data_IF_690591556455
#
_entry.id   IF_690591556455
#
_cell.length_a   1.000
_cell.length_b   1.000
_cell.length_c   1.000
_cell.angle_alpha   90.00
_cell.angle_beta   90.00
_cell.angle_gamma   90.00
#
_symmetry.space_group_name_H-M   'P 1'
#
loop_
_entity.id
_entity.type
_entity.pdbx_description
1 polymer ?
#
# COMPACT_ATOMS: atom_id res chain seq x y z
N UNK A 1 -65.84 1.02 -27.04
CA UNK A 1 -65.13 1.31 -25.82
C UNK A 1 -64.00 0.17 -25.42
N UNK A 2 -62.93 0.02 -25.84
CA UNK A 2 -61.88 -0.76 -25.60
C UNK A 2 -61.43 -0.69 -24.53
N UNK A 3 -61.05 -1.01 -23.19
CA UNK A 3 -60.87 -0.65 -21.69
C UNK A 3 -59.10 -1.42 -21.94
N UNK A 4 -58.19 -0.49 -22.16
CA UNK A 4 -56.96 -1.02 -21.98
C UNK A 4 -56.78 -0.91 -20.67
N UNK A 5 -56.22 -2.20 -20.22
CA UNK A 5 -55.72 -2.76 -19.14
C UNK A 5 -54.29 -1.79 -19.19
N UNK A 6 -54.24 -1.69 -17.90
CA UNK A 6 -52.72 -1.00 -17.67
C UNK A 6 -51.70 -2.28 -17.00
N UNK A 7 -50.63 -2.81 -17.63
CA UNK A 7 -50.15 -3.67 -17.17
C UNK A 7 -49.40 -3.54 -16.07
N UNK A 8 -50.01 -4.20 -14.84
CA UNK A 8 -49.39 -4.23 -13.37
C UNK A 8 -47.89 -4.24 -13.68
N UNK A 9 -47.21 -3.00 -13.06
CA UNK A 9 -45.55 -3.29 -12.77
C UNK A 9 -45.37 -4.22 -11.50
N UNK A 10 -44.72 -5.20 -12.01
CA UNK A 10 -43.94 -6.58 -11.27
C UNK A 10 -43.18 -5.90 -10.48
N UNK A 11 -43.43 -5.72 -9.19
CA UNK A 11 -42.68 -5.35 -8.39
C UNK A 11 -41.65 -6.61 -8.02
N UNK A 12 -40.17 -6.35 -8.34
CA UNK A 12 -39.04 -7.48 -8.08
C UNK A 12 -39.27 -7.77 -6.48
N UNK A 13 -39.26 -9.22 -6.14
CA UNK A 13 -39.46 -10.05 -4.53
C UNK A 13 -38.08 -8.79 -4.12
N UNK A 14 -38.30 -9.02 -2.82
CA UNK A 14 -37.37 -8.27 -2.01
C UNK A 14 -35.93 -9.60 -2.08
N UNK A 15 -36.07 -10.52 -2.41
CA UNK A 15 -34.61 -11.49 -2.54
C UNK A 15 -34.15 -11.23 -3.74
N UNK A 16 -34.76 -10.89 -5.18
CA UNK A 16 -34.77 -10.49 -6.59
C UNK A 16 -33.68 -8.87 -6.10
N UNK A 17 -34.52 -7.97 -5.25
CA UNK A 17 -33.83 -7.05 -5.15
C UNK A 17 -32.40 -6.91 -4.51
N UNK A 18 -32.27 -7.58 -3.52
CA UNK A 18 -31.39 -8.07 -3.05
C UNK A 18 -30.06 -8.86 -3.94
N UNK A 19 -30.54 -9.50 -5.03
CA UNK A 19 -29.36 -9.88 -5.46
C UNK A 19 -29.37 -8.81 -6.83
N UNK A 20 -29.90 -8.41 -7.37
CA UNK A 20 -29.14 -6.88 -8.15
C UNK A 20 -28.73 -6.02 -7.43
N UNK A 21 -28.94 -5.64 -6.47
CA UNK A 21 -28.16 -4.78 -5.37
C UNK A 21 -26.55 -5.19 -5.28
N UNK A 22 -26.71 -6.65 -4.99
CA UNK A 22 -24.87 -7.53 -4.72
C UNK A 22 -24.26 -7.10 -6.06
N UNK A 23 -25.42 -7.41 -7.10
CA UNK A 23 -24.33 -7.08 -8.80
C UNK A 23 -24.02 -6.05 -8.98
N UNK A 24 -24.76 -5.08 -8.97
CA UNK A 24 -24.78 -3.62 -9.25
C UNK A 24 -23.28 -3.07 -7.80
N UNK A 25 -22.98 -3.41 -6.92
CA UNK A 25 -22.19 -3.41 -5.98
C UNK A 25 -20.82 -4.31 -6.35
N UNK A 26 -21.03 -5.24 -7.02
CA UNK A 26 -19.82 -5.80 -7.64
C UNK A 26 -19.02 -5.09 -8.94
N UNK A 27 -19.74 -5.14 -9.85
CA UNK A 27 -19.82 -4.11 -10.97
C UNK A 27 -19.31 -2.48 -10.96
N UNK A 28 -20.06 -2.07 -10.16
CA UNK A 28 -19.32 -0.84 -9.41
C UNK A 28 -18.18 -0.35 -8.59
N UNK A 29 -17.77 -1.89 -8.52
CA UNK A 29 -16.38 -1.83 -7.26
C UNK A 29 -15.56 -2.65 -8.54
N UNK A 30 -15.57 -3.43 -9.67
CA UNK A 30 -14.63 -3.50 -10.51
C UNK A 30 -14.72 -2.27 -11.48
N UNK A 31 -15.32 -1.73 -11.44
CA UNK A 31 -15.37 -0.22 -12.42
C UNK A 31 -13.98 0.63 -11.99
N UNK A 32 -14.33 0.84 -10.31
CA UNK A 32 -13.47 1.87 -9.63
C UNK A 32 -12.23 1.14 -9.48
N UNK A 33 -11.43 -0.30 -9.22
CA UNK A 33 -10.89 -0.81 -9.76
C UNK A 33 -10.42 -0.90 -10.95
N UNK A 34 -10.49 -0.83 -11.68
CA UNK A 34 -10.33 -0.66 -13.40
C UNK A 34 -9.59 0.35 -13.24
N UNK A 35 -10.41 1.72 -13.01
CA UNK A 35 -9.96 3.03 -13.51
C UNK A 35 -8.64 3.19 -12.61
N UNK A 36 -8.64 2.79 -11.01
CA UNK A 36 -7.09 2.57 -10.60
C UNK A 36 -5.80 2.53 -11.74
N UNK A 37 -6.42 0.79 -12.32
CA UNK A 37 -5.54 0.31 -13.62
C UNK A 37 -5.41 1.37 -14.59
N UNK A 38 -6.38 2.01 -14.80
CA UNK A 38 -6.02 2.82 -15.62
C UNK A 38 -5.46 4.21 -15.59
N UNK A 39 -5.10 4.42 -14.80
CA UNK A 39 -4.53 5.45 -14.09
C UNK A 39 -2.75 5.43 -14.27
N UNK A 40 -2.96 4.47 -13.65
CA UNK A 40 -1.68 3.41 -13.49
C UNK A 40 -0.78 3.03 -15.22
N UNK A 41 -1.48 2.94 -15.79
CA UNK A 41 -1.35 2.61 -16.95
C UNK A 41 -0.89 3.99 -18.27
N UNK A 42 -1.73 4.53 -17.95
CA UNK A 42 -1.81 6.92 -18.54
C UNK A 42 -0.13 6.68 -17.96
N UNK A 43 0.10 6.91 -16.78
CA UNK A 43 1.17 7.38 -16.24
C UNK A 43 2.52 6.65 -16.35
N UNK A 44 2.43 5.59 -16.74
CA UNK A 44 3.37 4.50 -17.48
C UNK A 44 3.87 5.20 -18.60
N UNK A 45 2.68 5.65 -19.56
CA UNK A 45 3.06 5.76 -20.76
C UNK A 45 3.39 6.78 -21.07
N UNK A 46 3.05 8.04 -19.90
CA UNK A 46 4.01 9.67 -20.16
C UNK A 46 5.00 9.79 -18.91
N UNK A 47 5.53 8.13 -18.65
CA UNK A 47 6.71 8.14 -17.71
C UNK A 47 6.64 8.68 -15.87
N UNK A 48 5.70 9.07 -15.51
CA UNK A 48 5.51 9.52 -14.40
C UNK A 48 5.19 8.31 -13.31
N UNK A 49 5.92 8.63 -12.72
CA UNK A 49 5.98 7.18 -11.85
C UNK A 49 5.86 7.26 -10.29
N UNK A 50 5.23 8.37 -10.62
CA UNK A 50 4.79 8.69 -8.92
C UNK A 50 3.70 9.48 -8.99
N UNK A 51 3.10 10.40 -10.06
CA UNK A 51 2.54 11.58 -9.88
C UNK A 51 0.96 10.87 -9.83
N UNK A 52 1.16 9.61 -10.17
CA UNK A 52 -0.80 8.99 -10.74
C UNK A 52 -1.30 8.64 -9.24
N UNK A 53 -0.24 8.34 -8.14
CA UNK A 53 -0.90 8.32 -7.02
C UNK A 53 -1.92 9.40 -6.14
N UNK A 54 -1.54 10.66 -6.42
CA UNK A 54 -2.18 12.10 -6.12
C UNK A 54 -3.46 11.48 -6.81
N UNK A 55 -3.54 11.70 -8.22
CA UNK A 55 -4.37 11.49 -9.18
C UNK A 55 -5.51 10.45 -8.48
N UNK A 56 -4.93 8.99 -8.29
CA UNK A 56 -5.79 8.09 -7.59
C UNK A 56 -6.57 8.20 -6.07
N UNK A 57 -5.62 9.15 -5.11
CA UNK A 57 -6.44 9.05 -3.75
C UNK A 57 -7.31 10.59 -4.17
N UNK A 58 -7.29 11.43 -4.85
CA UNK A 58 -8.12 12.57 -5.48
C UNK A 58 -9.63 12.05 -5.64
N UNK A 59 -9.51 11.07 -7.16
CA UNK A 59 -10.72 10.89 -7.78
C UNK A 59 -11.01 9.79 -6.34
N UNK A 60 -10.40 9.21 -5.65
CA UNK A 60 -10.91 7.99 -4.58
C UNK A 60 -11.82 8.68 -3.81
N UNK A 61 -11.36 10.13 -3.24
CA UNK A 61 -12.05 10.91 -2.41
C UNK A 61 -13.19 11.41 -3.03
N UNK A 62 -13.55 11.48 -4.28
CA UNK A 62 -14.50 12.14 -5.28
C UNK A 62 -15.37 10.96 -5.21
N UNK A 63 -15.24 9.78 -4.86
CA UNK A 63 -16.12 8.69 -5.09
C UNK A 63 -15.99 7.82 -6.54
N UNK A 64 -14.85 8.66 -7.66
CA UNK A 64 -14.85 7.89 -8.62
C UNK A 64 -13.73 7.25 -9.23
N UNK A 65 -13.14 6.23 -8.33
CA UNK A 65 -12.34 5.73 -7.89
C UNK A 65 -11.99 4.68 -6.60
N UNK A 66 -11.53 3.88 -6.49
CA UNK A 66 -10.92 2.88 -4.82
C UNK A 66 -8.95 3.10 -5.24
N UNK A 67 -9.02 2.80 -3.84
CA UNK A 67 -7.41 2.65 -3.71
C UNK A 67 -7.51 0.96 -3.11
N UNK A 68 -6.84 0.15 -4.21
CA UNK A 68 -7.14 -0.95 -4.36
C UNK A 68 -6.31 -1.96 -3.12
N UNK A 69 -5.01 -1.11 -2.35
CA UNK A 69 -4.86 -1.68 -1.62
C UNK A 69 -4.71 -1.50 0.26
N UNK A 70 -6.27 -0.66 0.32
CA UNK A 70 -6.76 -0.41 1.18
C UNK A 70 -7.82 -1.04 1.87
N UNK A 71 -7.39 -2.29 2.77
CA UNK A 71 -8.04 -3.10 3.26
C UNK A 71 -8.92 -2.70 4.70
N UNK A 72 -8.95 -1.14 5.01
CA UNK A 72 -9.62 -0.86 6.01
C UNK A 72 -8.83 -1.07 7.79
N UNK A 73 -7.73 -2.38 7.30
CA UNK A 73 -7.22 -2.40 8.69
C UNK A 73 -5.54 -2.60 8.01
N UNK A 74 -4.68 -2.75 9.73
CA UNK A 74 -3.22 -3.34 9.21
C UNK A 74 -2.88 -3.98 8.50
N UNK A 75 -1.38 -4.47 7.43
CA UNK A 75 -1.50 -5.33 7.38
C UNK A 75 -1.24 -6.24 7.36
N UNK A 76 -1.97 -7.57 7.51
CA UNK A 76 -1.58 -9.16 8.49
C UNK A 76 -0.56 -9.48 8.32
N UNK A 77 0.48 -9.12 7.30
CA UNK A 77 2.13 -9.91 7.10
C UNK A 77 3.18 -8.92 8.19
N UNK A 78 2.43 -7.88 8.27
CA UNK A 78 3.02 -6.68 9.38
C UNK A 78 2.43 -6.89 10.86
N UNK A 79 1.47 -7.50 11.17
CA UNK A 79 0.42 -7.90 12.41
C UNK A 79 1.27 -9.02 12.89
N UNK A 80 1.23 -10.17 12.22
CA UNK A 80 2.00 -11.43 12.37
C UNK A 80 3.38 -11.05 12.94
N UNK A 81 4.19 -10.60 11.56
CA UNK A 81 5.49 -10.21 11.97
C UNK A 81 5.65 -9.65 13.34
N UNK A 82 5.03 -8.56 13.59
CA UNK A 82 5.21 -7.67 14.81
C UNK A 82 4.91 -8.65 16.42
N UNK A 83 3.63 -9.51 16.42
CA UNK A 83 3.36 -10.69 17.11
C UNK A 83 4.65 -11.54 17.70
N UNK A 84 4.99 -12.32 16.34
CA UNK A 84 6.11 -13.30 16.63
C UNK A 84 7.45 -12.39 17.00
N UNK A 85 8.10 -11.37 16.92
CA UNK A 85 9.04 -10.41 17.14
C UNK A 85 9.08 -9.80 18.65
N UNK A 86 7.61 -10.09 18.92
CA UNK A 86 6.98 -9.50 20.10
C UNK A 86 7.23 -7.81 20.46
N UNK A 87 7.02 -7.10 19.33
CA UNK A 87 7.68 -5.83 19.31
C UNK A 87 6.81 -4.61 20.23
N UNK A 88 7.94 -4.02 21.31
CA UNK A 88 7.67 -3.10 21.63
C UNK A 88 8.06 -1.64 21.37
N UNK A 89 7.69 -0.66 21.22
CA UNK A 89 8.26 0.64 20.36
C UNK A 89 8.37 1.91 21.67
N UNK A 90 8.34 1.37 22.61
CA UNK A 90 8.80 2.30 24.04
C UNK A 90 10.23 3.07 23.68
N UNK A 91 10.17 4.35 23.47
CA UNK A 91 10.81 4.60 23.26
C UNK A 91 11.69 5.33 21.62
N UNK A 92 11.50 4.13 21.05
CA UNK A 92 11.61 4.38 19.25
C UNK A 92 10.67 4.78 19.23
N UNK A 93 11.48 5.16 17.80
CA UNK A 93 10.84 5.65 16.58
C UNK A 93 10.78 4.70 15.34
N UNK A 94 9.32 4.75 14.89
CA UNK A 94 8.95 4.57 13.32
C UNK A 94 8.72 4.95 12.19
N UNK A 95 9.03 4.65 11.00
CA UNK A 95 8.61 5.41 10.01
C UNK A 95 7.88 4.42 9.08
N UNK A 96 6.91 4.63 8.49
CA UNK A 96 5.59 3.95 7.44
C UNK A 96 6.02 4.84 6.45
N UNK A 97 6.66 4.02 5.28
CA UNK A 97 6.85 4.58 3.87
C UNK A 97 5.64 4.09 2.93
N UNK A 98 5.18 5.62 2.48
CA UNK A 98 3.83 5.28 1.96
C UNK A 98 2.73 4.79 2.51
N UNK A 99 2.38 5.53 3.59
CA UNK A 99 1.58 5.18 4.78
C UNK A 99 0.09 5.32 4.16
N UNK A 100 -0.48 5.61 3.22
CA UNK A 100 -1.32 5.52 2.26
C UNK A 100 -2.51 6.14 3.35
N UNK A 101 -3.50 5.59 3.70
CA UNK A 101 -4.59 5.59 4.06
C UNK A 101 -4.63 5.39 6.29
N UNK A 102 -3.10 5.53 6.46
CA UNK A 102 -2.44 5.40 7.55
C UNK A 102 -2.74 3.65 8.64
N UNK A 103 -3.62 2.55 7.84
CA UNK A 103 -3.52 1.21 9.21
C UNK A 103 -2.37 0.95 9.85
N UNK A 104 -0.93 1.37 8.71
CA UNK A 104 -0.01 0.41 9.82
C UNK A 104 0.60 1.48 10.18
N UNK A 105 0.48 2.54 10.20
CA UNK A 105 1.20 3.61 10.92
C UNK A 105 0.24 3.96 12.55
N UNK A 106 -1.13 3.53 12.33
CA UNK A 106 -1.90 3.67 13.36
C UNK A 106 -1.58 2.02 14.32
N UNK A 107 -1.51 1.06 13.99
CA UNK A 107 -1.26 -0.36 14.10
C UNK A 107 -0.05 -0.19 15.09
N UNK A 108 1.33 0.63 14.65
CA UNK A 108 2.99 0.47 15.57
C UNK A 108 2.38 1.80 16.24
N UNK A 109 1.91 2.86 16.34
CA UNK A 109 1.36 3.38 17.32
C UNK A 109 0.66 2.82 18.48
N UNK A 110 -0.13 2.17 18.36
CA UNK A 110 -0.18 1.32 19.61
C UNK A 110 0.31 0.56 19.64
N UNK A 111 1.74 0.18 19.38
CA UNK A 111 2.77 -0.57 19.57
C UNK A 111 3.05 0.42 20.54
N UNK A 112 3.43 1.31 20.84
CA UNK A 112 3.96 2.72 21.30
C UNK A 112 4.89 3.09 20.68
N UNK A 113 5.66 2.48 19.04
CA UNK A 113 6.55 3.58 18.98
C UNK A 113 5.71 5.15 18.76
N UNK A 114 6.76 6.05 18.32
CA UNK A 114 6.50 7.60 18.26
C UNK A 114 7.15 7.42 16.35
N UNK A 115 5.45 7.28 15.91
CA UNK A 115 5.49 7.01 14.25
C UNK A 115 5.69 8.34 13.58
N UNK A 116 6.23 8.27 12.29
CA UNK A 116 5.76 9.05 11.31
C UNK A 116 5.38 8.12 10.07
N UNK A 117 4.42 8.70 9.75
CA UNK A 117 3.84 8.15 8.25
C UNK A 117 3.88 9.05 6.87
N UNK A 118 4.62 8.70 6.13
CA UNK A 118 4.21 10.02 4.53
C UNK A 118 4.31 8.99 3.55
N UNK A 119 3.44 9.58 2.45
CA UNK A 119 2.83 9.69 1.15
C UNK A 119 3.74 10.42 0.44
N UNK A 120 3.59 10.57 -0.99
CA UNK A 120 3.48 11.50 -1.65
C UNK A 120 2.93 12.45 -2.27
N UNK A 121 1.32 11.31 -1.90
CA UNK A 121 -0.16 12.53 -2.23
C UNK A 121 -0.28 13.21 -0.64
N UNK A 122 -0.86 14.11 -1.49
CA UNK A 122 -1.21 15.15 0.00
C UNK A 122 -2.64 14.56 0.16
N UNK A 123 -3.54 14.90 -0.42
CA UNK A 123 -4.40 14.11 -0.51
C UNK A 123 -5.21 12.63 0.18
N UNK A 124 -3.96 11.63 0.32
CA UNK A 124 -3.77 10.68 1.15
C UNK A 124 -3.60 11.53 2.67
N UNK A 125 -2.34 12.24 3.00
CA UNK A 125 -2.58 12.81 4.19
C UNK A 125 -3.09 13.60 4.78
N UNK A 126 -4.40 14.22 4.04
CA UNK A 126 -5.26 15.51 4.29
C UNK A 126 -6.81 14.39 4.56
N UNK A 127 -6.36 12.94 3.94
CA UNK A 127 -7.73 12.23 4.37
C UNK A 127 -7.19 11.78 5.34
N UNK A 128 -6.00 10.94 5.52
CA UNK A 128 -5.20 9.94 6.91
C UNK A 128 -6.00 10.81 8.39
N UNK A 129 -5.36 12.52 8.17
CA UNK A 129 -5.03 13.21 9.20
C UNK A 129 -7.10 13.69 9.26
N UNK A 130 -7.83 13.62 8.85
CA UNK A 130 -9.05 13.79 8.68
C UNK A 130 -9.84 12.51 8.97
N UNK A 131 -9.35 11.49 9.31
CA UNK A 131 -10.49 10.48 9.22
C UNK A 131 -9.87 9.83 10.81
N UNK A 132 -8.56 10.47 11.75
CA UNK A 132 -7.63 10.14 12.64
C UNK A 132 -7.49 11.32 13.30
N UNK A 133 -8.68 11.64 13.71
CA UNK A 133 -8.79 12.81 15.09
C UNK A 133 -7.97 12.41 16.19
N UNK A 134 -6.92 13.09 16.58
CA UNK A 134 -6.43 12.93 17.92
C UNK A 134 -5.46 11.70 17.87
N UNK A 135 -4.92 11.35 16.52
CA UNK A 135 -3.84 10.03 16.68
C UNK A 135 -2.20 10.63 16.87
N UNK A 136 -1.67 10.21 17.61
CA UNK A 136 -0.02 10.02 17.70
C UNK A 136 0.49 10.11 16.95
N UNK A 137 0.53 9.69 15.53
CA UNK A 137 0.84 9.48 14.09
C UNK A 137 1.31 11.04 14.05
N UNK A 138 2.53 11.50 13.47
CA UNK A 138 2.77 12.22 12.71
C UNK A 138 2.84 12.11 11.23
N UNK A 139 1.82 12.52 10.18
CA UNK A 139 1.48 12.57 9.09
C UNK A 139 2.04 13.30 8.29
N UNK A 140 3.02 12.90 6.99
CA UNK A 140 3.64 14.13 6.44
C UNK A 140 3.69 14.04 4.53
N UNK A 141 3.78 15.18 4.14
CA UNK A 141 3.13 14.92 2.55
C UNK A 141 4.67 14.80 2.25
N UNK A 142 5.86 13.66 1.52
CA UNK A 142 7.25 13.31 1.23
C UNK A 142 7.21 12.50 0.27
N UNK A 143 8.50 12.59 -0.50
CA UNK A 143 9.13 11.97 -1.48
C UNK A 143 9.89 10.94 -0.85
N UNK A 144 9.70 9.24 -0.92
CA UNK A 144 10.95 8.49 -0.64
C UNK A 144 12.17 9.09 -1.59
N UNK A 145 12.09 9.69 -2.60
CA UNK A 145 13.36 9.93 -3.51
C UNK A 145 14.12 11.20 -2.72
N UNK A 146 13.58 11.72 -2.00
CA UNK A 146 14.09 13.26 -1.32
C UNK A 146 13.03 13.31 -0.31
N UNK A 147 13.90 12.55 0.78
CA UNK A 147 13.23 12.33 2.10
C UNK A 147 14.13 13.61 2.76
N UNK A 148 14.10 14.05 3.90
CA UNK A 148 14.50 15.16 4.86
C UNK A 148 15.57 14.36 5.57
N UNK A 149 16.86 15.21 5.18
CA UNK A 149 18.28 14.98 5.72
C UNK A 149 18.17 14.48 7.26
N UNK A 150 17.18 15.18 7.50
CA UNK A 150 17.18 14.67 9.43
C UNK A 150 16.75 13.57 9.47
N UNK A 151 16.06 13.00 8.66
CA UNK A 151 15.24 11.44 8.43
C UNK A 151 16.42 10.56 8.68
N UNK A 152 17.71 10.44 7.90
CA UNK A 152 18.82 9.42 7.47
C UNK A 152 19.05 9.24 9.05
N UNK A 153 18.80 8.03 9.45
CA UNK A 153 19.68 7.09 10.43
C UNK A 153 19.15 7.62 11.48
N UNK A 154 17.52 8.19 11.62
CA UNK A 154 16.68 8.46 12.73
C UNK A 154 15.80 7.56 12.69
N UNK A 155 15.09 6.17 12.24
CA UNK A 155 14.42 5.62 13.23
C UNK A 155 14.47 4.07 13.28
N UNK A 156 13.93 3.51 14.81
CA UNK A 156 14.20 2.16 14.59
C UNK A 156 13.98 1.37 14.23
N UNK A 157 12.69 1.50 13.25
CA UNK A 157 12.16 0.58 12.43
C UNK A 157 11.71 1.40 11.23
N UNK A 158 11.76 0.93 10.45
CA UNK A 158 11.79 1.58 9.11
C UNK A 158 10.77 0.60 8.46
N UNK A 159 8.85 0.23 7.83
CA UNK A 159 8.73 -0.01 7.18
C UNK A 159 7.92 0.25 5.93
N UNK A 160 7.91 -1.13 5.16
CA UNK A 160 7.58 -0.65 3.56
C UNK A 160 6.44 -1.76 3.00
N UNK A 161 5.61 -1.26 3.04
CA UNK A 161 4.72 -2.86 2.75
C UNK A 161 3.33 -2.31 1.08
N UNK A 162 4.03 -3.27 0.28
CA UNK A 162 3.23 -2.19 -1.09
C UNK A 162 4.07 -1.37 -1.64
N UNK A 163 4.62 -0.83 -1.36
CA UNK A 163 4.85 1.26 -2.08
C UNK A 163 5.57 1.11 -3.07
N UNK A 164 6.92 0.01 -3.44
CA UNK A 164 7.99 0.57 -3.90
C UNK A 164 7.05 -0.72 -5.75
N UNK A 165 6.44 -1.24 -5.56
CA UNK A 165 5.93 -2.10 -6.38
C UNK A 165 4.84 -1.64 -7.29
N UNK A 166 4.37 -0.39 -7.15
CA UNK A 166 3.82 -0.04 -8.16
C UNK A 166 4.88 1.25 -9.42
N UNK A 167 5.98 0.98 -8.60
CA UNK A 167 6.99 2.00 -9.34
C UNK A 167 7.50 1.18 -10.74
N UNK A 168 8.13 1.72 -11.68
CA UNK A 168 8.61 1.27 -12.77
C UNK A 168 9.85 2.04 -13.33
N UNK A 169 11.17 1.80 -14.10
CA UNK A 169 11.81 2.09 -14.88
C UNK A 169 12.96 2.83 -13.77
N UNK A 170 13.62 3.59 -13.60
CA UNK A 170 14.92 4.15 -12.35
C UNK A 170 14.22 4.59 -11.67
N UNK A 171 12.99 4.96 -11.25
CA UNK A 171 11.94 5.50 -10.26
C UNK A 171 12.30 4.42 -9.34
N UNK A 172 12.29 3.35 -9.58
CA UNK A 172 12.27 2.02 -8.90
C UNK A 172 13.28 1.48 -8.43
N UNK A 173 14.46 1.42 -8.99
CA UNK A 173 15.42 1.24 -8.37
C UNK A 173 16.37 1.99 -7.68
N UNK A 174 15.80 3.73 -7.67
CA UNK A 174 16.06 4.46 -6.69
C UNK A 174 15.72 4.07 -5.54
N UNK A 175 14.22 4.08 -5.84
CA UNK A 175 13.38 4.01 -4.45
C UNK A 175 13.71 3.15 -3.87
N UNK A 176 13.78 1.62 -4.30
CA UNK A 176 14.09 0.28 -3.36
C UNK A 176 15.53 1.09 -2.67
N UNK A 177 16.41 1.70 -3.09
CA UNK A 177 18.07 2.18 -2.95
C UNK A 177 18.02 3.17 -1.43
N UNK A 178 16.48 3.96 -1.91
CA UNK A 178 16.21 4.57 -0.85
C UNK A 178 15.75 4.44 1.06
N UNK A 179 15.26 3.14 0.72
CA UNK A 179 14.92 2.66 1.89
C UNK A 179 15.77 2.26 3.18
N UNK A 180 16.96 2.22 2.99
CA UNK A 180 17.91 1.81 3.93
C UNK A 180 18.48 3.14 4.60
N UNK A 181 18.34 4.30 4.02
CA UNK A 181 18.59 5.48 4.31
C UNK A 181 17.88 6.27 5.94
N UNK A 182 16.83 5.73 6.24
CA UNK A 182 16.36 6.36 7.32
C UNK A 182 16.37 4.98 8.41
N UNK A 183 17.04 3.85 8.40
CA UNK A 183 16.80 3.36 9.44
C UNK A 183 18.48 3.74 10.53
N UNK A 184 17.89 3.46 11.60
CA UNK A 184 18.96 4.17 12.57
C UNK A 184 19.92 3.00 13.10
N UNK A 185 21.32 3.40 13.30
CA UNK A 185 22.35 2.57 13.92
C UNK A 185 21.49 1.38 15.00
N UNK A 186 21.51 0.26 14.64
CA UNK A 186 20.76 -0.96 15.60
C UNK A 186 19.17 -1.19 15.31
N UNK A 187 19.09 -0.27 13.88
CA UNK A 187 17.40 0.08 13.82
C UNK A 187 17.04 -1.60 12.71
N UNK A 188 16.12 -1.64 12.32
CA UNK A 188 15.15 -2.18 11.40
C UNK A 188 14.56 -1.69 10.27
N UNK A 189 14.70 -2.22 8.99
CA UNK A 189 13.99 -2.38 7.86
C UNK A 189 13.33 -3.54 7.62
N UNK A 190 11.95 -3.37 7.78
CA UNK A 190 11.28 -4.97 7.27
C UNK A 190 10.55 -4.39 5.66
N UNK A 191 10.50 -5.28 4.69
CA UNK A 191 9.87 -5.35 4.06
C UNK A 191 8.93 -5.93 3.51
N UNK A 192 7.78 -5.70 3.05
CA UNK A 192 6.67 -6.85 2.62
C UNK A 192 6.25 -6.28 1.41
N UNK A 193 6.31 -7.22 0.57
CA UNK A 193 5.92 -7.47 -0.61
C UNK A 193 5.58 -8.78 -1.64
N UNK A 194 4.84 -8.50 -2.70
CA UNK A 194 4.38 -9.17 -3.96
C UNK A 194 5.78 -9.86 -3.94
N UNK A 195 6.15 -11.38 -4.46
CA UNK A 195 7.15 -11.86 -5.18
C UNK A 195 7.04 -12.29 -5.88
N UNK A 196 8.53 -12.78 -6.92
CA UNK A 196 8.45 -13.17 -7.83
C UNK A 196 9.54 -14.55 -8.13
N UNK A 197 9.75 -15.19 -8.58
CA UNK A 197 11.08 -15.80 -9.11
C UNK A 197 11.58 -16.07 -10.07
N UNK A 198 11.22 -15.26 -10.84
CA UNK A 198 11.39 -14.72 -12.04
C UNK A 198 12.65 -13.65 -11.99
N UNK A 199 14.12 -14.14 -12.83
CA UNK A 199 15.14 -12.98 -12.69
C UNK A 199 14.89 -11.78 -13.01
N UNK A 200 14.26 -11.99 -14.32
CA UNK A 200 13.39 -10.93 -15.02
C UNK A 200 12.03 -10.62 -15.94
N UNK A 201 11.36 -10.69 -14.68
CA UNK A 201 10.12 -10.55 -15.19
C UNK A 201 9.88 -9.64 -16.31
N UNK A 202 8.93 -9.86 -17.29
CA UNK A 202 7.63 -8.86 -17.79
C UNK A 202 7.20 -7.96 -17.29
N UNK A 203 7.32 -6.88 -17.53
CA UNK A 203 6.25 -5.69 -16.55
C UNK A 203 5.52 -5.30 -17.98
N UNK A 204 4.36 -5.53 -17.73
CA UNK A 204 3.32 -5.05 -18.60
C UNK A 204 2.78 -4.20 -17.51
N UNK A 205 2.67 -2.70 -17.84
CA UNK A 205 1.65 -2.04 -17.32
C UNK A 205 0.35 -2.38 -16.82
N UNK A 206 -0.27 -3.06 -17.77
CA UNK A 206 -1.72 -3.78 -17.38
C UNK A 206 -1.74 -5.04 -16.16
N UNK A 207 -0.57 -5.14 -15.58
CA UNK A 207 -0.61 -5.98 -14.81
C UNK A 207 -0.05 -5.49 -13.30
N UNK A 208 0.07 -3.83 -13.41
CA UNK A 208 0.63 -3.23 -12.08
C UNK A 208 0.01 -3.45 -10.98
N UNK A 209 0.03 -3.67 -9.60
CA UNK A 209 1.77 -3.85 -9.15
C UNK A 209 2.45 -4.95 -9.37
N UNK A 210 4.00 -4.78 -9.70
CA UNK A 210 4.90 -6.02 -10.52
C UNK A 210 5.29 -6.30 -8.79
N UNK A 211 5.32 -8.05 -8.92
CA UNK A 211 6.16 -8.26 -7.96
C UNK A 211 7.89 -8.32 -7.77
N UNK A 212 8.74 -7.97 -6.53
CA UNK A 212 9.92 -7.88 -6.68
C UNK A 212 10.43 -9.08 -6.84
N UNK A 213 11.55 -9.22 -7.54
CA UNK A 213 12.32 -9.88 -7.29
C UNK A 213 13.37 -10.20 -6.29
N UNK A 214 14.29 -11.41 -6.06
CA UNK A 214 15.31 -11.30 -4.98
C UNK A 214 16.32 -10.07 -5.11
N UNK A 215 16.70 -10.32 -6.78
CA UNK A 215 17.44 -9.00 -7.10
C UNK A 215 16.98 -7.71 -6.34
N UNK A 216 16.20 -7.28 -6.45
CA UNK A 216 14.77 -6.11 -6.16
C UNK A 216 15.12 -5.81 -4.42
N UNK A 217 14.91 -7.04 -3.96
CA UNK A 217 14.34 -7.12 -2.48
C UNK A 217 15.92 -6.78 -1.75
N UNK A 218 17.33 -7.88 -2.42
CA UNK A 218 18.46 -6.96 -1.98
C UNK A 218 19.22 -5.95 -2.18
N UNK A 219 18.28 -5.28 -2.85
CA UNK A 219 18.77 -3.96 -3.14
C UNK A 219 18.00 -2.78 -2.16
N UNK A 220 16.89 -3.35 -2.02
CA UNK A 220 16.25 -2.43 -0.46
C UNK A 220 16.80 -2.61 0.50
N UNK A 221 17.49 -3.67 0.42
CA UNK A 221 18.14 -3.73 1.88
C UNK A 221 19.26 -2.93 1.90
N UNK A 222 19.98 -2.74 0.61
CA UNK A 222 21.31 -1.93 0.54
C UNK A 222 22.59 -2.29 1.27
N UNK A 223 22.91 -1.71 2.16
CA UNK A 223 24.01 -1.70 2.69
C UNK A 223 23.68 -2.05 4.40
N UNK A 224 22.62 -2.75 4.65
CA UNK A 224 22.39 -3.43 5.61
C UNK A 224 21.92 -4.88 5.91
N UNK A 225 22.71 -5.28 7.21
CA UNK A 225 22.85 -6.51 7.08
C UNK A 225 21.15 -7.52 7.14
N UNK A 226 21.40 -8.09 5.82
CA UNK A 226 20.05 -9.18 6.39
C UNK A 226 19.67 -10.29 7.23
N UNK A 227 18.67 -10.01 8.06
CA UNK A 227 17.84 -10.83 9.01
C UNK A 227 17.67 -12.10 8.98
N UNK A 228 16.78 -11.68 8.15
CA UNK A 228 15.78 -12.65 7.81
C UNK A 228 15.22 -12.69 5.92
N UNK A 229 14.74 -13.46 5.45
CA UNK A 229 14.04 -13.26 3.93
C UNK A 229 13.13 -14.73 3.89
N UNK A 230 12.06 -14.60 4.16
CA UNK A 230 10.92 -15.19 4.19
C UNK A 230 10.12 -15.43 2.63
N UNK A 231 10.02 -16.17 2.12
CA UNK A 231 9.17 -16.35 0.74
C UNK A 231 7.77 -17.34 1.48
N UNK A 232 6.59 -16.52 1.20
CA UNK A 232 5.44 -17.99 1.55
C UNK A 232 4.03 -17.57 0.64
N UNK A 233 3.46 -18.10 0.62
CA UNK A 233 1.79 -18.13 -0.12
C UNK A 233 0.84 -17.71 0.87
N UNK A 234 0.20 -16.67 0.65
CA UNK A 234 -0.60 -15.70 1.35
C UNK A 234 -1.98 -16.86 1.57
N UNK A 235 -2.60 -16.53 2.46
CA UNK A 235 -4.14 -16.45 2.45
C UNK A 235 -5.27 -16.00 1.64
N UNK A 236 -4.69 -15.05 0.02
CA UNK A 236 -6.01 -14.42 -0.56
C UNK A 236 -6.48 -15.55 -1.69
N UNK A 237 -7.27 -15.56 -1.92
CA UNK A 237 -8.49 -16.43 -3.08
C UNK A 237 -8.04 -15.33 -4.60
N UNK A 238 -7.65 -15.65 -5.43
CA UNK A 238 -6.22 -17.09 -5.31
C UNK A 238 -4.74 -16.45 -4.37
N UNK A 239 -4.30 -17.78 -3.84
CA UNK A 239 -3.20 -17.16 -3.39
C UNK A 239 -1.93 -16.49 -4.16
N UNK A 240 -1.30 -15.66 -3.11
CA UNK A 240 -0.21 -14.79 -3.59
C UNK A 240 1.05 -15.15 -2.88
N UNK A 241 1.82 -15.06 -3.74
CA UNK A 241 3.38 -15.51 -3.38
C UNK A 241 3.71 -13.90 -2.61
N UNK A 242 4.73 -13.83 -1.33
CA UNK A 242 5.04 -13.02 -0.78
C UNK A 242 6.13 -13.29 -0.26
N UNK A 243 7.00 -11.75 -0.26
CA UNK A 243 8.35 -11.38 0.12
C UNK A 243 7.94 -11.01 1.53
N UNK A 244 8.38 -11.42 3.25
CA UNK A 244 8.78 -10.66 3.92
C UNK A 244 10.49 -10.47 4.47
N UNK A 245 10.69 -9.61 4.53
CA UNK A 245 12.21 -9.31 4.46
C UNK A 245 12.62 -8.39 5.62
N UNK A 246 13.19 -8.65 6.43
CA UNK A 246 14.07 -8.03 7.83
C UNK A 246 15.41 -7.81 6.99
N UNK A 247 15.82 -6.87 7.49
CA UNK A 247 17.28 -6.08 7.47
C UNK A 247 17.62 -5.07 8.40
N UNK A 248 18.94 -5.00 8.89
CA UNK A 248 19.43 -4.59 10.21
C UNK A 248 20.87 -3.53 9.80
N UNK A 249 20.55 -2.59 10.41
CA UNK A 249 21.87 -1.70 10.05
C UNK A 249 23.16 -1.94 11.62
N UNK A 250 23.82 -2.34 11.42
CA UNK A 250 24.68 -2.53 12.22
C UNK A 250 25.08 -1.52 13.35
#
# INVERSE_FOLDING_TARGET
>A
MRTIRFLDAVVPSARLTRVLSQIVGIEEERRLRARARALAAEAAAAGDASGWFERLYAEAAAGDAVVPWSDGAPNPHLTEWAARERLDGRGKRALVVGCGLGYDAEFLARLRYTVTGFDVAPTAIERVVRENPGSPVSYVTADLLDLPATWTGGFDLVVEVYTVQPLFGPVRERALAALAAPVAPGGTLLVIARATNEENPERDPAMMPWALTRRELDLAGGPLRTVNVEQFMDDEDPPKLRWRAEFRRD
#
